data_IF_563123128054
#
_entry.id   IF_563123128054
#
_cell.length_a   1.000
_cell.length_b   1.000
_cell.length_c   1.000
_cell.angle_alpha   90.00
_cell.angle_beta   90.00
_cell.angle_gamma   90.00
#
_symmetry.space_group_name_H-M   'P 1'
#
loop_
_entity.id
_entity.type
_entity.pdbx_description
1 polymer ?
#
# COMPACT_ATOMS: atom_id res chain seq x y z
N UNK A 1 18.78 -26.83 12.03
CA UNK A 1 18.07 -26.66 10.96
C UNK A 1 18.59 -24.93 10.72
N UNK A 2 18.59 -24.29 9.41
CA UNK A 2 19.17 -23.21 9.35
C UNK A 2 18.52 -21.88 9.31
N UNK A 3 18.61 -21.04 10.05
CA UNK A 3 17.50 -19.42 10.40
C UNK A 3 17.97 -19.02 8.50
N UNK A 4 16.48 -18.49 8.14
CA UNK A 4 16.38 -17.80 6.93
C UNK A 4 17.06 -16.52 7.12
N UNK A 5 16.83 -15.64 8.18
CA UNK A 5 17.31 -14.64 8.44
C UNK A 5 19.03 -14.35 8.11
N UNK A 6 19.41 -15.09 8.88
CA UNK A 6 21.30 -14.66 8.90
C UNK A 6 21.93 -16.13 8.58
N UNK A 7 20.92 -17.23 7.98
CA UNK A 7 21.72 -18.37 7.54
C UNK A 7 22.53 -19.11 8.56
N UNK A 8 22.24 -18.70 9.53
CA UNK A 8 23.40 -19.46 11.08
C UNK A 8 22.45 -20.93 11.36
N UNK A 9 23.37 -22.03 11.77
CA UNK A 9 22.97 -22.82 12.16
C UNK A 9 21.73 -22.39 13.32
N UNK A 10 20.10 -23.35 13.83
CA UNK A 10 19.72 -22.94 15.26
C UNK A 10 19.48 -24.57 15.48
N UNK A 11 19.82 -24.70 16.95
CA UNK A 11 19.24 -25.42 17.65
C UNK A 11 17.83 -25.28 18.65
N UNK A 12 17.60 -24.13 18.71
CA UNK A 12 16.50 -24.21 19.80
C UNK A 12 15.36 -23.42 18.82
N UNK A 13 13.90 -22.97 19.81
CA UNK A 13 12.93 -22.27 19.19
C UNK A 13 13.15 -20.59 18.80
N UNK A 14 14.24 -20.58 19.16
CA UNK A 14 14.67 -18.71 18.15
C UNK A 14 16.56 -19.20 17.80
N UNK A 15 16.51 -18.29 16.95
CA UNK A 15 18.07 -18.10 16.70
C UNK A 15 18.70 -17.29 17.58
N UNK A 16 19.75 -18.09 18.14
CA UNK A 16 20.27 -17.49 19.51
C UNK A 16 21.34 -16.10 18.90
N UNK A 17 21.56 -15.85 17.55
CA UNK A 17 22.39 -14.33 16.67
C UNK A 17 21.41 -13.99 16.49
N UNK A 18 19.96 -13.85 15.97
CA UNK A 18 19.30 -12.52 15.41
C UNK A 18 17.84 -12.92 15.73
N UNK A 19 17.40 -13.39 16.81
CA UNK A 19 16.48 -13.62 17.51
C UNK A 19 15.08 -14.03 17.04
N UNK A 20 15.00 -14.32 15.39
CA UNK A 20 14.20 -15.18 14.96
C UNK A 20 13.90 -16.38 15.39
N UNK A 21 12.22 -16.68 15.50
CA UNK A 21 11.61 -17.90 15.56
C UNK A 21 12.43 -18.79 14.53
N UNK A 22 12.52 -19.92 15.13
CA UNK A 22 13.32 -21.33 14.12
C UNK A 22 12.43 -21.56 12.79
N UNK A 23 11.13 -21.86 13.08
CA UNK A 23 10.23 -22.34 12.44
C UNK A 23 8.97 -21.17 12.40
N UNK A 24 9.63 -19.98 11.56
CA UNK A 24 8.49 -19.09 11.29
C UNK A 24 7.52 -19.56 9.83
N UNK A 25 6.78 -19.49 9.90
CA UNK A 25 5.25 -20.00 9.08
C UNK A 25 5.58 -18.80 7.93
N UNK A 26 4.91 -19.56 6.57
CA UNK A 26 4.90 -18.54 5.71
C UNK A 26 3.08 -17.63 6.03
N UNK A 27 3.16 -15.99 4.98
CA UNK A 27 2.00 -15.75 5.42
C UNK A 27 0.90 -16.49 5.28
N UNK A 28 -0.07 -16.01 6.08
CA UNK A 28 -1.81 -16.82 5.75
C UNK A 28 -2.34 -15.14 5.96
N UNK A 29 -4.08 -15.39 5.82
CA UNK A 29 -5.26 -14.81 6.11
C UNK A 29 -5.22 -14.60 7.46
N UNK A 30 -4.72 -15.87 8.13
CA UNK A 30 -4.71 -15.56 9.74
C UNK A 30 -3.47 -14.85 10.49
N UNK A 31 -2.55 -14.68 10.19
CA UNK A 31 -1.38 -13.63 10.20
C UNK A 31 -1.89 -12.14 10.75
N UNK A 32 -3.14 -11.72 9.31
CA UNK A 32 -3.34 -10.58 9.20
C UNK A 32 -4.54 -10.28 10.60
N UNK A 33 -5.42 -11.61 10.24
CA UNK A 33 -6.24 -11.44 11.79
C UNK A 33 -5.89 -10.82 13.17
N UNK A 34 -5.08 -11.93 13.17
CA UNK A 34 -4.00 -11.71 14.71
C UNK A 34 -3.59 -10.50 14.83
N UNK A 35 -2.71 -10.20 13.82
CA UNK A 35 -2.06 -8.83 13.55
C UNK A 35 -3.15 -7.69 13.88
N UNK A 36 -4.49 -7.82 13.55
CA UNK A 36 -5.17 -6.81 13.70
C UNK A 36 -5.99 -7.20 15.21
N UNK A 37 -6.14 -8.02 15.98
CA UNK A 37 -6.03 -7.81 17.17
C UNK A 37 -5.14 -7.70 18.33
N UNK A 38 -4.24 -8.48 17.44
CA UNK A 38 -2.52 -7.58 18.69
C UNK A 38 -2.16 -6.43 18.67
N UNK A 39 -1.76 -5.67 19.74
CA UNK A 39 -1.40 -4.44 19.80
C UNK A 39 -0.57 -4.03 18.47
N UNK A 40 -0.75 -3.67 17.73
CA UNK A 40 -0.13 -3.25 16.41
C UNK A 40 1.64 -2.53 17.41
N UNK A 41 2.08 -2.61 17.19
CA UNK A 41 3.44 -1.92 17.63
C UNK A 41 4.45 -2.38 16.84
N UNK A 42 4.18 -0.76 15.86
CA UNK A 42 5.41 -0.06 14.97
C UNK A 42 6.42 0.21 15.31
N UNK A 43 7.28 -0.38 15.99
CA UNK A 43 8.47 -0.26 16.93
C UNK A 43 9.49 -1.39 16.89
N UNK A 44 8.95 -2.63 16.56
CA UNK A 44 9.24 -3.81 17.06
C UNK A 44 10.76 -4.22 15.29
N UNK A 45 10.32 -2.96 14.45
CA UNK A 45 11.28 -3.14 13.26
C UNK A 45 12.48 -1.34 13.51
N UNK A 46 13.44 -2.62 13.82
CA UNK A 46 14.39 -1.37 14.17
C UNK A 46 14.81 -0.06 12.95
N UNK A 47 15.39 1.10 13.08
CA UNK A 47 15.03 2.12 11.81
C UNK A 47 15.78 1.44 10.74
N UNK A 48 17.10 0.77 10.69
CA UNK A 48 17.52 0.41 9.54
C UNK A 48 15.89 -0.30 8.51
N UNK A 49 15.01 -0.90 9.19
CA UNK A 49 13.69 -1.42 8.24
C UNK A 49 13.20 -0.10 7.17
N UNK A 50 12.79 0.96 8.43
CA UNK A 50 12.55 1.84 8.02
C UNK A 50 13.00 2.34 6.23
N UNK A 51 14.48 2.73 6.64
CA UNK A 51 15.47 3.07 5.95
C UNK A 51 15.28 2.51 4.61
N UNK A 52 15.59 1.15 4.83
CA UNK A 52 15.15 -0.32 3.97
C UNK A 52 14.31 -0.04 2.78
N UNK A 53 13.02 -0.45 3.55
CA UNK A 53 11.59 0.15 2.71
C UNK A 53 11.55 1.30 1.81
N UNK A 54 12.14 2.33 2.36
CA UNK A 54 12.22 3.46 1.51
C UNK A 54 13.63 3.40 0.61
N UNK A 55 14.18 3.16 0.49
CA UNK A 55 15.62 2.96 -0.76
C UNK A 55 15.16 1.68 -1.60
N UNK A 56 14.83 0.32 -0.99
CA UNK A 56 14.72 -0.64 -1.56
C UNK A 56 13.28 -1.18 -1.60
N UNK A 57 12.08 -1.03 -1.83
CA UNK A 57 10.78 -1.51 -1.44
C UNK A 57 10.59 -2.49 -2.01
N UNK A 58 11.57 -3.09 -3.15
CA UNK A 58 10.83 -4.32 -3.60
C UNK A 58 11.37 -5.26 -2.85
N UNK A 59 12.91 -4.83 -2.00
CA UNK A 59 13.64 -6.05 -1.63
C UNK A 59 13.22 -6.37 -0.29
N UNK A 60 12.20 -5.59 0.40
CA UNK A 60 12.08 -5.07 1.51
C UNK A 60 10.48 -6.59 1.56
N UNK A 61 9.88 -6.12 0.94
CA UNK A 61 8.85 -6.54 -0.22
C UNK A 61 8.52 -8.45 -0.08
N UNK A 62 9.82 -9.13 -0.43
CA UNK A 62 10.75 -10.25 -1.10
C UNK A 62 11.22 -10.70 0.37
N UNK A 63 12.12 -10.00 1.07
CA UNK A 63 12.69 -10.61 2.11
C UNK A 63 11.90 -10.66 2.87
N UNK A 64 10.47 -10.69 2.98
CA UNK A 64 9.28 -10.15 4.22
C UNK A 64 8.08 -11.42 3.56
N UNK A 65 8.26 -11.92 2.17
CA UNK A 65 7.61 -13.17 2.11
C UNK A 65 8.19 -14.17 2.38
N UNK A 66 9.84 -14.32 1.77
CA UNK A 66 10.82 -15.38 2.09
C UNK A 66 10.95 -15.54 4.09
N UNK A 67 10.24 -14.61 4.41
CA UNK A 67 10.46 -15.45 5.58
C UNK A 67 11.75 -14.96 6.64
N UNK A 68 12.24 -13.74 6.26
CA UNK A 68 12.95 -12.76 6.53
C UNK A 68 13.08 -11.41 7.45
N UNK A 69 12.03 -11.63 8.83
CA UNK A 69 11.07 -10.84 9.52
C UNK A 69 11.51 -10.26 10.45
N UNK A 70 12.88 -10.43 11.50
CA UNK A 70 13.22 -9.87 12.35
C UNK A 70 13.35 -8.25 11.93
N UNK A 71 13.92 -7.99 10.87
CA UNK A 71 14.46 -6.62 10.28
C UNK A 71 12.86 -5.45 9.75
N UNK A 72 11.77 -6.36 9.71
CA UNK A 72 10.93 -6.09 8.97
C UNK A 72 9.79 -5.94 8.79
N UNK A 73 9.06 -4.30 9.07
CA UNK A 73 8.19 -3.92 9.90
C UNK A 73 6.87 -4.48 9.24
N UNK A 74 6.00 -5.22 10.18
CA UNK A 74 5.00 -6.14 9.31
C UNK A 74 3.62 -5.33 8.62
N UNK A 75 3.55 -5.70 7.17
CA UNK A 75 2.68 -4.37 6.62
C UNK A 75 1.52 -3.97 6.85
N UNK A 76 0.87 -4.48 7.62
CA UNK A 76 0.04 -3.71 8.19
C UNK A 76 0.08 -2.55 9.19
N UNK A 77 1.43 -2.83 10.04
CA UNK A 77 1.66 -1.83 10.89
C UNK A 77 2.32 -0.40 9.87
N UNK A 78 3.32 -0.72 8.78
CA UNK A 78 3.78 -0.27 7.85
C UNK A 78 2.42 0.88 7.14
N UNK A 79 1.27 0.08 6.74
CA UNK A 79 0.10 0.61 6.47
C UNK A 79 -0.23 2.05 7.22
N UNK A 80 -0.54 1.52 8.79
CA UNK A 80 -1.44 2.24 9.49
C UNK A 80 -0.32 3.46 9.67
N UNK A 81 0.71 3.07 10.04
CA UNK A 81 1.88 4.53 10.37
C UNK A 81 2.23 5.31 8.96
N UNK A 82 2.38 4.93 7.91
CA UNK A 82 2.14 5.85 6.60
C UNK A 82 0.77 6.66 6.76
N UNK A 83 -0.21 5.94 6.46
CA UNK A 83 -0.98 6.50 6.42
C UNK A 83 -1.60 7.51 7.48
N UNK A 84 -1.17 7.83 8.94
CA UNK A 84 -1.14 8.35 9.63
C UNK A 84 -0.28 9.84 9.21
N UNK A 85 1.17 9.61 9.01
CA UNK A 85 2.13 10.35 8.54
C UNK A 85 1.50 11.33 7.30
N UNK A 86 1.04 10.22 6.08
CA UNK A 86 0.23 11.39 5.13
C UNK A 86 -0.94 12.10 5.65
N UNK A 87 -1.62 11.59 6.61
CA UNK A 87 -2.73 12.58 7.04
C UNK A 87 -2.53 13.50 8.16
N UNK A 88 -1.57 13.42 8.44
CA UNK A 88 -0.31 14.73 9.24
C UNK A 88 0.19 15.52 8.06
N UNK A 89 0.78 15.26 7.86
CA UNK A 89 1.32 16.15 6.10
C UNK A 89 0.38 16.74 5.49
N UNK A 90 -0.82 16.03 4.97
CA UNK A 90 -1.87 16.87 4.45
C UNK A 90 -2.29 17.81 5.01
N UNK A 91 -2.78 17.57 6.79
CA UNK A 91 -3.53 18.23 7.21
C UNK A 91 -2.35 19.73 7.43
N UNK A 92 -1.23 19.80 7.82
CA UNK A 92 -0.26 20.60 7.89
C UNK A 92 -0.21 21.57 6.67
N UNK A 93 -0.11 20.94 5.33
CA UNK A 93 0.61 21.31 3.89
C UNK A 93 -0.06 21.54 2.93
N UNK A 94 -1.71 20.66 3.23
CA UNK A 94 -2.56 20.32 2.16
C UNK A 94 -3.18 21.56 2.04
N UNK A 95 -3.35 21.74 0.44
CA UNK A 95 -3.82 23.05 0.03
C UNK A 95 -5.66 22.48 0.65
N UNK A 96 -6.18 23.48 1.53
CA UNK A 96 -7.64 23.66 1.45
C UNK A 96 -8.38 24.45 0.35
N UNK A 97 -7.86 24.42 -0.95
CA UNK A 97 -8.90 25.15 -1.78
C UNK A 97 -9.58 24.48 -2.26
N UNK A 98 -9.05 23.32 -2.80
CA UNK A 98 -9.82 22.32 -3.39
C UNK A 98 -10.64 21.70 -2.46
N UNK A 99 -10.96 21.93 -1.37
CA UNK A 99 -11.88 21.79 -0.71
C UNK A 99 -13.22 22.64 -0.19
N UNK A 100 -12.77 24.24 -0.40
CA UNK A 100 -13.31 25.07 -0.68
C UNK A 100 -14.56 25.44 -1.97
N UNK A 101 -13.71 24.79 -3.22
CA UNK A 101 -14.20 25.00 -4.75
C UNK A 101 -15.41 23.38 -4.28
N UNK A 102 -14.89 22.55 -3.99
CA UNK A 102 -16.19 21.01 -3.65
C UNK A 102 -17.25 21.86 -2.66
N UNK A 103 -16.79 22.05 -1.61
CA UNK A 103 -17.85 22.83 -0.34
C UNK A 103 -19.43 23.90 -1.32
N UNK A 104 -18.84 24.55 -2.41
CA UNK A 104 -19.87 25.48 -3.21
C UNK A 104 -20.57 24.87 -4.18
N UNK A 105 -20.31 23.79 -4.58
CA UNK A 105 -21.31 22.90 -5.85
C UNK A 105 -22.35 22.32 -4.52
N UNK A 106 -23.61 22.24 -5.35
CA UNK A 106 -25.15 22.06 -4.46
C UNK A 106 -25.60 21.14 -5.33
N UNK A 107 -25.01 20.63 -5.87
CA UNK A 107 -25.85 19.26 -6.24
C UNK A 107 -25.73 18.07 -5.35
N UNK A 108 -26.96 17.02 -5.11
CA UNK A 108 -27.02 15.93 -3.81
C UNK A 108 -26.37 15.07 -4.51
N UNK A 109 -25.74 14.60 -5.35
CA UNK A 109 -24.81 13.94 -5.78
C UNK A 109 -23.46 14.13 -5.68
N UNK A 110 -23.35 15.14 -5.27
CA UNK A 110 -21.91 16.08 -5.11
C UNK A 110 -21.63 16.01 -3.61
N UNK A 111 -22.86 16.19 -2.78
CA UNK A 111 -22.98 15.88 -1.54
C UNK A 111 -22.65 14.75 -0.90
N UNK A 112 -23.14 13.37 -1.85
CA UNK A 112 -22.33 11.62 -1.55
C UNK A 112 -21.81 11.78 -1.46
N UNK A 113 -21.03 12.27 -3.33
CA UNK A 113 -19.66 11.91 -3.33
C UNK A 113 -18.57 12.50 -2.44
N UNK A 114 -18.70 13.96 -1.83
CA UNK A 114 -17.84 14.19 -0.73
C UNK A 114 -18.36 13.70 0.69
N UNK A 115 -19.65 13.16 0.93
CA UNK A 115 -19.25 12.37 2.69
C UNK A 115 -18.53 10.57 2.14
N UNK A 116 -19.00 10.05 1.22
CA UNK A 116 -17.73 9.26 1.33
C UNK A 116 -16.45 9.13 1.12
N UNK A 117 -15.99 10.34 0.01
CA UNK A 117 -14.33 10.47 0.04
C UNK A 117 -14.35 11.01 1.26
N UNK A 118 -14.59 12.25 1.82
CA UNK A 118 -14.51 12.24 3.64
C UNK A 118 -14.33 11.49 4.57
N UNK A 119 -15.15 10.42 4.25
CA UNK A 119 -15.36 8.84 5.03
C UNK A 119 -14.28 8.32 4.93
N UNK A 120 -13.78 8.10 3.13
CA UNK A 120 -12.45 7.51 3.20
C UNK A 120 -11.41 7.97 3.89
N UNK A 121 -11.13 9.44 3.48
CA UNK A 121 -9.76 9.99 4.35
C UNK A 121 -9.79 9.78 5.62
N UNK A 122 -11.11 10.35 6.59
CA UNK A 122 -11.32 9.83 8.15
C UNK A 122 -10.97 8.86 8.10
N UNK A 123 -10.78 7.72 7.90
CA UNK A 123 -10.53 6.12 7.70
C UNK A 123 -9.19 5.57 6.86
N UNK A 124 -8.48 6.58 6.41
CA UNK A 124 -7.87 5.84 4.92
C UNK A 124 -7.27 4.85 5.39
N UNK A 125 -6.47 4.28 6.70
CA UNK A 125 -6.03 3.19 7.11
C UNK A 125 -6.45 1.98 6.67
N UNK A 126 -7.63 1.85 6.90
CA UNK A 126 -8.55 0.77 7.16
C UNK A 126 -9.56 0.86 5.27
N UNK A 127 -9.31 2.09 5.12
CA UNK A 127 -10.28 1.90 3.61
C UNK A 127 -9.11 1.65 2.96
N UNK A 128 -7.67 1.59 2.95
CA UNK A 128 -6.81 1.23 1.97
C UNK A 128 -6.67 -0.02 2.14
N UNK A 129 -6.58 -0.67 3.50
CA UNK A 129 -6.16 -1.88 3.68
C UNK A 129 -7.57 -3.11 3.14
N UNK A 130 -8.81 -2.50 3.05
CA UNK A 130 -10.24 -3.08 2.87
C UNK A 130 -10.08 -2.91 1.00
N UNK A 131 -9.73 -2.02 -0.01
CA UNK A 131 -9.46 -2.30 -1.09
C UNK A 131 -7.97 -2.58 -1.24
N UNK A 132 -7.17 -3.21 -0.58
CA UNK A 132 -5.96 -3.87 -0.97
C UNK A 132 -6.37 -5.28 -1.24
N UNK A 133 -7.41 -5.46 -0.51
CA UNK A 133 -7.96 -7.23 -0.94
C UNK A 133 -8.36 -7.88 -2.00
N UNK A 134 -9.02 -7.14 -2.81
CA UNK A 134 -10.18 -7.58 -4.18
C UNK A 134 -8.78 -7.43 -4.90
N UNK A 135 -8.18 -6.29 -4.66
CA UNK A 135 -6.80 -5.74 -5.73
C UNK A 135 -6.13 -7.20 -5.29
N UNK A 136 -5.21 -7.41 -4.45
CA UNK A 136 -4.73 -9.22 -4.18
C UNK A 136 -4.96 -9.77 -4.73
N UNK A 137 -6.40 -10.10 -5.17
CA UNK A 137 -7.18 -11.13 -5.35
C UNK A 137 -6.82 -11.29 -7.03
N UNK A 138 -7.07 -9.69 -7.37
CA UNK A 138 -6.94 -9.85 -8.95
C UNK A 138 -5.53 -10.04 -9.40
N UNK A 139 -4.61 -9.57 -8.77
CA UNK A 139 -3.05 -9.70 -8.74
C UNK A 139 -2.93 -11.16 -8.47
N UNK A 140 -3.73 -11.79 -7.42
CA UNK A 140 -3.21 -13.13 -7.54
C UNK A 140 -3.64 -14.44 -8.35
N UNK A 141 -5.02 -13.80 -9.16
CA UNK A 141 -5.36 -14.95 -10.24
C UNK A 141 -4.36 -14.05 -11.65
N UNK A 142 -4.12 -13.05 -11.91
CA UNK A 142 -3.48 -12.46 -12.64
C UNK A 142 -1.86 -13.09 -13.23
N UNK A 143 -1.53 -13.25 -11.86
CA UNK A 143 0.14 -13.78 -11.56
C UNK A 143 0.35 -15.03 -10.73
N UNK A 144 -0.47 -16.21 -10.99
CA UNK A 144 -0.55 -17.62 -10.53
C UNK A 144 1.03 -18.08 -10.43
N UNK A 145 1.68 -17.91 -11.58
CA UNK A 145 2.74 -18.33 -12.27
C UNK A 145 3.95 -17.96 -11.24
N UNK A 146 3.90 -16.62 -10.51
CA UNK A 146 5.03 -16.05 -9.72
C UNK A 146 4.74 -17.07 -8.06
N UNK A 147 3.93 -17.94 -8.18
CA UNK A 147 4.34 -19.33 -7.08
C UNK A 147 3.69 -18.58 -5.75
N UNK A 148 3.30 -17.53 -5.76
CA UNK A 148 3.05 -16.64 -4.39
C UNK A 148 1.80 -17.01 -3.82
N UNK A 149 0.99 -17.11 -2.77
CA UNK A 149 0.09 -17.61 -2.20
C UNK A 149 -0.84 -16.62 -1.96
N UNK A 150 -1.75 -16.27 -1.86
CA UNK A 150 -2.85 -14.76 -1.59
C UNK A 150 -2.94 -14.37 -0.94
N UNK A 151 -2.58 -14.94 0.22
CA UNK A 151 -2.03 -14.04 1.88
C UNK A 151 -0.52 -13.26 1.12
N UNK A 152 0.37 -13.41 0.01
CA UNK A 152 1.53 -13.27 0.09
C UNK A 152 1.21 -12.10 -0.79
N UNK A 153 0.25 -11.88 -1.63
CA UNK A 153 -0.27 -10.65 -2.73
C UNK A 153 -1.11 -9.87 -1.93
N UNK A 154 -1.24 -10.24 -0.56
CA UNK A 154 -2.43 -9.14 0.20
C UNK A 154 -1.06 -8.47 0.87
N UNK A 155 0.25 -9.24 1.52
CA UNK A 155 1.12 -8.19 2.36
C UNK A 155 1.60 -7.54 0.98
N UNK A 156 2.13 -7.93 -0.10
CA UNK A 156 2.75 -7.19 -1.41
C UNK A 156 1.86 -5.71 -1.60
N UNK A 157 0.78 -6.03 -1.44
CA UNK A 157 -0.11 -4.92 -1.39
C UNK A 157 -0.48 -3.88 -0.74
N UNK A 158 -0.43 -3.89 0.54
CA UNK A 158 -0.34 -3.44 1.87
C UNK A 158 1.01 -2.81 1.70
N UNK A 159 2.31 -3.38 1.06
CA UNK A 159 3.19 -2.62 0.85
C UNK A 159 3.40 -1.30 0.03
N UNK A 160 2.76 -1.94 -0.97
CA UNK A 160 2.44 -0.87 -2.43
C UNK A 160 2.07 0.01 -1.89
N UNK A 161 0.68 0.00 -1.30
CA UNK A 161 0.36 1.07 -1.31
C UNK A 161 0.64 1.92 -0.22
N UNK A 162 1.65 1.52 1.00
CA UNK A 162 2.31 2.17 1.89
C UNK A 162 3.24 2.84 1.28
N UNK A 163 4.18 2.28 0.14
CA UNK A 163 5.27 3.02 -0.38
C UNK A 163 4.50 4.40 -1.56
N UNK A 164 3.35 3.89 -1.94
CA UNK A 164 2.51 5.02 -2.19
C UNK A 164 2.18 6.07 -1.20
N UNK A 165 1.76 5.96 -0.19
CA UNK A 165 1.59 7.08 1.07
C UNK A 165 2.60 7.48 1.26
N UNK A 166 3.82 6.94 1.04
CA UNK A 166 5.53 7.73 1.33
C UNK A 166 5.52 8.69 0.31
N UNK A 167 5.17 7.95 -1.25
CA UNK A 167 5.75 8.92 -2.15
C UNK A 167 4.80 10.32 -2.22
N UNK A 168 3.34 9.96 -2.18
CA UNK A 168 2.41 11.02 -1.54
C UNK A 168 2.61 12.61 -0.44
N UNK A 169 3.33 11.88 0.73
CA UNK A 169 3.95 12.60 1.45
C UNK A 169 4.89 13.76 0.83
N UNK A 170 5.54 12.95 -0.05
CA UNK A 170 7.35 13.25 -0.75
C UNK A 170 6.50 14.97 -2.16
N UNK A 171 5.40 13.87 -2.18
CA UNK A 171 4.66 15.25 -3.28
C UNK A 171 4.15 16.09 -2.56
N UNK A 172 3.35 16.06 -1.59
CA UNK A 172 3.09 17.13 -0.73
C UNK A 172 3.77 18.46 -0.08
N UNK A 173 5.32 17.51 -0.11
CA UNK A 173 6.28 18.40 0.05
C UNK A 173 6.73 19.38 -0.80
N UNK A 174 7.25 18.65 -2.07
CA UNK A 174 7.62 19.11 -3.15
C UNK A 174 6.35 20.81 -3.59
N UNK A 175 5.06 20.53 -3.45
CA UNK A 175 3.85 21.49 -4.27
C UNK A 175 4.41 22.70 -3.38
N UNK A 176 4.20 22.19 -1.32
CA UNK A 176 3.89 23.23 -0.55
C UNK A 176 5.64 24.21 -1.00
N UNK A 177 6.85 23.46 -1.06
CA UNK A 177 7.98 24.45 -1.42
C UNK A 177 8.28 24.93 -2.45
N UNK A 178 7.12 24.76 -3.26
CA UNK A 178 6.95 25.76 -4.59
C UNK A 178 8.51 24.97 -5.31
N UNK A 179 8.75 24.37 -5.64
CA UNK A 179 10.30 24.09 -6.48
C UNK A 179 9.92 24.03 -7.80
N UNK A 180 10.95 25.32 -8.59
CA UNK A 180 10.75 25.76 -9.61
C UNK A 180 10.79 24.49 -10.50
N UNK A 181 9.59 24.04 -11.73
CA UNK A 181 9.87 22.69 -12.44
C UNK A 181 8.71 21.61 -11.81
N UNK A 182 8.88 21.49 -10.52
CA UNK A 182 7.54 20.71 -9.93
C UNK A 182 6.31 21.19 -9.85
N UNK A 183 6.18 22.93 -9.55
CA UNK A 183 4.97 23.13 -10.17
C UNK A 183 4.18 23.20 -11.32
N UNK A 184 5.17 22.95 -12.56
CA UNK A 184 5.15 23.02 -13.74
C UNK A 184 4.77 21.38 -14.29
N UNK A 185 5.28 20.53 -13.47
CA UNK A 185 4.61 18.86 -13.48
C UNK A 185 2.95 19.47 -13.56
N UNK A 186 2.48 18.62 -14.50
CA UNK A 186 0.78 18.57 -14.33
C UNK A 186 0.86 17.39 -13.28
N UNK A 187 -0.43 17.51 -12.44
CA UNK A 187 -0.83 16.73 -11.29
C UNK A 187 -0.55 15.51 -12.26
N UNK A 188 -1.24 15.48 -13.43
CA UNK A 188 -1.32 14.12 -14.22
C UNK A 188 -0.26 13.25 -14.56
N UNK A 189 1.08 14.19 -14.95
CA UNK A 189 2.22 13.29 -15.12
C UNK A 189 2.73 12.88 -14.33
N UNK A 190 2.59 13.30 -12.98
CA UNK A 190 3.20 12.92 -11.78
C UNK A 190 2.46 11.74 -10.81
N UNK A 191 0.99 11.64 -11.17
CA UNK A 191 0.34 10.31 -10.84
C UNK A 191 0.73 9.23 -11.72
N UNK A 192 0.74 9.33 -13.71
CA UNK A 192 1.70 8.82 -14.20
C UNK A 192 3.07 7.75 -13.78
N UNK A 193 3.92 8.97 -13.44
CA UNK A 193 5.04 8.84 -12.69
C UNK A 193 5.03 7.35 -11.67
N UNK A 194 4.09 7.96 -10.93
CA UNK A 194 4.11 7.49 -9.24
C UNK A 194 3.36 5.87 -9.61
N UNK A 195 2.68 5.77 -10.36
CA UNK A 195 1.68 4.51 -10.68
C UNK A 195 2.71 3.69 -11.59
N UNK A 196 3.51 4.20 -12.17
CA UNK A 196 5.03 3.52 -12.92
C UNK A 196 5.59 2.73 -12.23
N UNK A 197 6.03 3.81 -11.07
CA UNK A 197 7.26 3.00 -10.07
C UNK A 197 6.26 2.00 -9.36
N UNK A 198 5.35 2.21 -9.10
CA UNK A 198 4.55 1.28 -8.09
C UNK A 198 4.75 -0.11 -8.86
N UNK A 199 4.40 0.27 -10.02
CA UNK A 199 4.22 -0.71 -11.20
C UNK A 199 5.98 -2.07 -11.23
N UNK A 200 6.89 -0.37 -11.59
CA UNK A 200 8.09 -1.23 -11.31
C UNK A 200 8.66 -2.10 -10.17
N UNK A 201 8.35 -1.87 -8.68
CA UNK A 201 8.44 -1.99 -7.71
C UNK A 201 7.64 -3.50 -7.40
N UNK A 202 6.50 -3.37 -7.70
CA UNK A 202 5.78 -4.80 -8.47
C UNK A 202 6.68 -5.54 -9.16
N UNK A 203 7.05 -5.55 -10.42
CA UNK A 203 7.80 -6.14 -11.48
C UNK A 203 8.86 -6.67 -10.58
N UNK A 204 9.57 -6.30 -9.57
CA UNK A 204 10.49 -6.69 -8.98
C UNK A 204 10.46 -7.88 -8.06
N UNK A 205 9.12 -7.71 -7.23
CA UNK A 205 8.63 -8.53 -6.42
C UNK A 205 8.31 -9.75 -7.21
N UNK A 206 7.47 -9.87 -8.08
CA UNK A 206 6.95 -11.02 -9.18
C UNK A 206 8.36 -11.78 -9.56
N UNK A 207 9.56 -10.95 -10.58
CA UNK A 207 10.56 -11.52 -11.11
C UNK A 207 11.92 -10.57 -10.63
N UNK A 208 12.98 -11.37 -10.21
CA UNK A 208 14.42 -10.65 -10.00
C UNK A 208 14.76 -10.02 -11.17
N UNK A 209 14.20 -10.13 -12.01
CA UNK A 209 14.64 -9.26 -13.16
C UNK A 209 13.68 -8.50 -13.65
N UNK A 210 13.52 -6.99 -13.94
CA UNK A 210 12.50 -6.17 -14.60
C UNK A 210 12.38 -6.93 -16.35
N UNK A 211 11.24 -6.64 -15.91
CA UNK A 211 9.83 -6.91 -17.39
C UNK A 211 9.25 -6.00 -17.59
N UNK A 212 9.69 -5.14 -18.72
CA UNK A 212 8.01 -4.24 -18.98
C UNK A 212 6.95 -4.98 -19.31
N UNK A 213 6.68 -6.41 -19.65
CA UNK A 213 5.12 -6.44 -19.73
C UNK A 213 4.39 -7.07 -18.13
N UNK A 214 5.62 -7.20 -17.68
CA UNK A 214 4.59 -7.27 -16.07
C UNK A 214 3.92 -5.55 -15.52
N UNK A 215 4.97 -4.50 -15.66
CA UNK A 215 4.53 -3.18 -15.55
C UNK A 215 2.97 -2.80 -16.23
N UNK A 216 3.04 -3.41 -17.57
CA UNK A 216 2.03 -2.77 -18.47
C UNK A 216 0.61 -3.89 -18.03
N UNK A 217 0.83 -5.28 -17.08
CA UNK A 217 -0.46 -5.89 -17.22
C UNK A 217 -0.80 -5.09 -15.63
N UNK A 218 0.16 -5.00 -14.79
CA UNK A 218 0.39 -4.21 -13.63
C UNK A 218 -0.87 -3.20 -13.62
N UNK A 219 -0.13 -2.43 -14.34
CA UNK A 219 -0.93 -0.81 -14.74
C UNK A 219 -2.34 -1.48 -15.32
N UNK A 220 -2.44 -2.04 -16.45
CA UNK A 220 -3.56 -2.31 -16.69
C UNK A 220 -4.77 -2.90 -15.89
N UNK A 221 -4.34 -3.69 -14.90
CA UNK A 221 -5.26 -4.07 -14.14
C UNK A 221 -5.59 -3.18 -12.80
N UNK A 222 -4.43 -2.46 -12.19
CA UNK A 222 -4.82 -1.17 -11.70
C UNK A 222 -5.75 -0.13 -12.49
N UNK A 223 -6.01 -0.28 -13.72
CA UNK A 223 -6.89 0.83 -14.91
C UNK A 223 -8.79 -0.06 -14.54
N UNK A 224 -8.16 -1.49 -14.65
CA UNK A 224 -10.00 -1.84 -14.43
C UNK A 224 -9.79 -1.99 -13.57
N UNK A 225 -9.55 -2.20 -11.83
CA UNK A 225 -10.01 -2.23 -10.77
C UNK A 225 -10.19 -0.65 -10.35
N UNK A 226 -9.68 0.37 -11.02
CA UNK A 226 -10.35 1.57 -10.97
C UNK A 226 -11.85 1.91 -11.28
N UNK A 227 -11.46 1.26 -12.37
CA UNK A 227 -12.99 1.21 -13.31
C UNK A 227 -13.83 0.30 -12.38
N UNK A 228 -13.69 -0.44 -12.06
CA UNK A 228 -14.71 -1.93 -11.11
C UNK A 228 -15.18 -0.98 -9.75
N UNK A 229 -14.60 -0.12 -9.38
CA UNK A 229 -14.55 0.80 -8.20
C UNK A 229 -15.83 1.78 -8.33
N UNK A 230 -15.50 2.59 -9.33
CA UNK A 230 -16.17 3.42 -10.16
C UNK A 230 -17.40 2.96 -10.49
N UNK A 231 -17.47 1.85 -11.42
CA UNK A 231 -18.67 1.30 -11.52
C UNK A 231 -19.96 0.88 -10.20
N UNK A 232 -19.04 0.44 -9.32
CA UNK A 232 -19.70 -0.12 -8.04
C UNK A 232 -19.75 1.46 -7.31
N UNK A 233 -19.30 2.36 -7.33
CA UNK A 233 -19.80 3.48 -7.23
C UNK A 233 -20.91 4.27 -7.57
N UNK A 234 -21.14 4.07 -9.31
CA UNK A 234 -22.28 4.65 -9.80
C UNK A 234 -23.51 3.91 -9.20
N UNK A 235 -23.23 2.58 -9.34
CA UNK A 235 -24.29 1.58 -9.02
C UNK A 235 -24.98 1.89 -7.79
N UNK A 236 -24.16 1.73 -6.74
CA UNK A 236 -24.46 2.61 -5.15
C UNK A 236 -25.41 3.96 -4.82
N UNK A 237 -24.71 4.72 -6.06
CA UNK A 237 -25.25 6.71 -5.86
C UNK A 237 -26.97 5.85 -6.75
N UNK A 238 -26.96 5.29 -7.43
CA UNK A 238 -28.29 4.83 -8.25
C UNK A 238 -29.10 3.74 -7.22
N UNK A 239 -28.71 2.74 -6.99
CA UNK A 239 -29.55 2.43 -5.84
C UNK A 239 -30.34 3.21 -4.90
N UNK A 240 -29.43 3.96 -4.19
CA UNK A 240 -29.77 5.70 -3.35
C UNK A 240 -30.83 6.60 -4.06
N UNK A 241 -31.01 6.41 -5.47
CA UNK A 241 -31.70 7.59 -6.19
C UNK A 241 -33.37 7.10 -6.98
N UNK A 242 -33.42 6.24 -6.33
CA UNK A 242 -34.87 5.15 -6.97
C UNK A 242 -35.98 5.63 -5.47
N UNK A 243 -37.00 6.34 -5.93
CA UNK A 243 -38.15 5.76 -6.58
C UNK A 243 -38.69 4.48 -6.17
N UNK A 244 -38.80 4.39 -4.78
CA UNK A 244 -39.31 3.27 -4.29
C UNK A 244 -40.30 4.38 -3.44
#
# INVERSE_FOLDING_TARGET
>A
MICKNCTREVSGHFCSHCGQKSAEPPVTLAYFSQQLLSKINPLHAGNATLLGFLLHPAQTIVDFIQCKRMQIAQPLSVLFVTSGIYLLFNAYLGDHTLKAHIAATDSRNIVLIKYFLQSFYQNLGFSLLLTSLPFAWLTHISFKWAGYRYAEHVAIQLYLVSYGLVLSVLQLVLEHWRVQGFSLMSPTLFTILFYTVLGLVFSKVMSAEYHLQIVVKYLLLMLLFIVLLTMCGVVFLWMQQGIF
#
